data_IF_199179280400
#
_entry.id   IF_199179280400
#
_cell.length_a   1.000
_cell.length_b   1.000
_cell.length_c   1.000
_cell.angle_alpha   90.00
_cell.angle_beta   90.00
_cell.angle_gamma   90.00
#
_symmetry.space_group_name_H-M   'P 1'
#
loop_
_entity.id
_entity.type
_entity.pdbx_description
1 polymer ?
#
# COMPACT_ATOMS: atom_id res chain seq x y z
N UNK A 1 28.03 3.75 -16.17
CA UNK A 1 26.40 3.93 -16.37
C UNK A 1 26.57 4.65 -17.85
N UNK A 2 25.76 4.38 -18.46
CA UNK A 2 25.26 5.26 -19.92
C UNK A 2 24.09 6.15 -19.64
N UNK A 3 23.96 7.88 -19.98
CA UNK A 3 22.88 8.95 -19.69
C UNK A 3 23.87 10.09 -19.20
N UNK A 4 22.69 10.84 -19.35
CA UNK A 4 23.21 12.10 -19.20
C UNK A 4 23.74 12.75 -18.06
N UNK A 5 23.50 12.00 -16.53
CA UNK A 5 23.70 12.22 -14.88
C UNK A 5 24.71 11.19 -14.90
N UNK A 6 24.69 9.72 -15.78
CA UNK A 6 25.95 9.22 -15.33
C UNK A 6 27.20 9.52 -15.43
N UNK A 7 27.53 10.67 -16.11
CA UNK A 7 28.92 10.93 -16.25
C UNK A 7 29.44 11.95 -14.80
N UNK A 8 28.34 12.81 -14.32
CA UNK A 8 28.18 13.21 -13.37
C UNK A 8 28.62 12.10 -11.59
N UNK A 9 28.18 11.13 -12.21
CA UNK A 9 28.04 9.96 -10.95
C UNK A 9 29.66 9.20 -10.62
N UNK A 10 30.57 9.32 -9.60
CA UNK A 10 31.41 8.45 -9.69
C UNK A 10 31.29 7.31 -9.51
N UNK A 11 32.33 6.47 -10.31
CA UNK A 11 32.36 4.97 -9.88
C UNK A 11 31.93 4.56 -8.57
N UNK A 12 32.30 4.33 -7.86
CA UNK A 12 32.13 4.03 -6.56
C UNK A 12 30.67 4.49 -5.96
N UNK A 13 30.18 5.35 -6.77
CA UNK A 13 28.89 5.76 -6.02
C UNK A 13 27.76 5.18 -7.01
N UNK A 14 28.44 5.09 -8.59
CA UNK A 14 27.19 4.04 -9.33
C UNK A 14 27.28 2.95 -9.29
N UNK A 15 27.93 2.66 -8.58
CA UNK A 15 28.59 1.23 -7.95
C UNK A 15 27.49 0.68 -6.85
N UNK A 16 27.84 1.53 -5.61
CA UNK A 16 27.06 1.34 -4.83
C UNK A 16 25.11 1.45 -5.18
N UNK A 17 24.86 2.50 -6.59
CA UNK A 17 23.82 2.12 -6.64
C UNK A 17 23.17 1.03 -7.37
N UNK A 18 23.90 0.44 -8.05
CA UNK A 18 23.60 -0.68 -9.26
C UNK A 18 23.46 -2.01 -7.44
N UNK A 19 23.84 -1.88 -6.74
CA UNK A 19 24.26 -2.78 -5.69
C UNK A 19 22.95 -2.63 -4.91
N UNK A 20 22.50 -1.19 -4.37
CA UNK A 20 20.97 -1.06 -3.92
C UNK A 20 20.32 -1.51 -4.47
N UNK A 21 19.65 -1.08 -5.33
CA UNK A 21 18.67 -1.16 -6.69
C UNK A 21 18.80 -2.43 -6.58
N UNK A 22 19.79 -3.69 -7.03
CA UNK A 22 20.09 -5.17 -7.69
C UNK A 22 19.78 -5.13 -8.65
N UNK A 23 20.05 -4.03 -9.63
CA UNK A 23 20.12 -4.09 -11.29
C UNK A 23 21.49 -4.89 -11.74
N UNK A 24 20.93 -5.06 -13.34
CA UNK A 24 22.27 -5.66 -13.56
C UNK A 24 22.09 -5.26 -15.55
N UNK A 25 23.13 -5.58 -16.22
CA UNK A 25 23.52 -5.40 -17.66
C UNK A 25 21.72 -5.40 -18.18
N UNK A 26 21.88 -4.31 -18.72
CA UNK A 26 20.46 -4.11 -19.71
C UNK A 26 19.23 -3.64 -18.90
N UNK A 27 19.49 -3.33 -17.49
CA UNK A 27 18.35 -2.59 -16.63
C UNK A 27 18.91 -0.97 -16.31
N UNK A 28 17.91 -0.47 -16.08
CA UNK A 28 17.75 0.79 -16.21
C UNK A 28 17.13 1.87 -14.84
N UNK A 29 18.13 2.55 -14.10
CA UNK A 29 17.71 3.48 -12.78
C UNK A 29 17.02 4.60 -13.07
N UNK A 30 15.90 5.18 -12.96
CA UNK A 30 15.36 6.39 -12.74
C UNK A 30 15.40 7.21 -11.41
N UNK A 31 15.84 8.38 -11.43
CA UNK A 31 15.87 9.29 -10.55
C UNK A 31 14.92 11.09 -10.31
N UNK A 32 14.45 10.64 -9.53
CA UNK A 32 13.22 11.87 -9.12
C UNK A 32 14.10 13.08 -8.33
N UNK A 33 13.94 14.08 -8.33
CA UNK A 33 14.75 14.87 -7.66
C UNK A 33 13.65 16.38 -6.78
N UNK A 34 13.08 15.90 -5.88
CA UNK A 34 12.25 17.10 -5.64
C UNK A 34 11.89 17.13 -4.01
N UNK A 35 10.45 17.56 -3.12
CA UNK A 35 10.30 17.09 -2.23
C UNK A 35 9.96 15.48 -1.94
N UNK A 36 9.97 14.98 -0.53
CA UNK A 36 10.03 13.58 -0.70
C UNK A 36 8.42 13.48 -0.89
N UNK A 37 7.40 13.74 -0.51
CA UNK A 37 5.92 13.73 -1.25
C UNK A 37 5.75 14.12 -2.45
N UNK A 38 6.17 14.71 -3.32
CA UNK A 38 6.37 14.83 -4.69
C UNK A 38 7.05 13.91 -5.13
N UNK A 39 7.85 13.53 -4.59
CA UNK A 39 9.07 12.53 -5.28
C UNK A 39 8.20 11.06 -5.73
N UNK A 40 7.66 10.98 -4.49
CA UNK A 40 7.35 9.47 -4.35
C UNK A 40 5.91 9.61 -5.28
N UNK A 41 4.83 10.61 -5.34
CA UNK A 41 4.22 10.64 -6.17
C UNK A 41 3.98 10.43 -7.70
N UNK A 42 5.59 11.39 -8.13
CA UNK A 42 5.69 11.29 -9.29
C UNK A 42 6.52 10.18 -9.29
N UNK A 43 7.37 9.55 -9.14
CA UNK A 43 7.63 8.33 -9.13
C UNK A 43 6.89 7.25 -9.16
N UNK A 44 5.90 7.23 -8.77
CA UNK A 44 4.64 6.31 -8.64
C UNK A 44 3.96 6.29 -10.04
N UNK A 45 3.56 7.21 -10.33
CA UNK A 45 3.20 7.97 -11.90
C UNK A 45 3.90 6.84 -13.03
N UNK A 46 5.13 7.41 -12.59
CA UNK A 46 6.05 7.06 -13.80
C UNK A 46 6.36 5.12 -13.64
N UNK A 47 6.34 4.41 -12.59
CA UNK A 47 6.63 3.60 -12.51
C UNK A 47 5.52 2.56 -12.90
N UNK A 48 4.22 3.37 -12.79
CA UNK A 48 2.82 2.70 -13.33
C UNK A 48 2.82 2.51 -14.85
N UNK A 49 3.23 3.88 -15.28
CA UNK A 49 3.16 4.09 -16.87
C UNK A 49 4.39 2.90 -17.35
N UNK A 50 5.61 2.82 -16.51
CA UNK A 50 6.54 1.82 -17.22
C UNK A 50 6.37 0.34 -17.50
N UNK A 51 5.42 -0.14 -16.23
CA UNK A 51 4.64 -1.05 -16.17
C UNK A 51 3.40 -1.73 -16.97
N UNK A 52 2.68 -0.53 -17.59
CA UNK A 52 2.14 -0.38 -18.69
C UNK A 52 2.81 -0.35 -19.95
N UNK A 53 3.54 0.27 -20.09
CA UNK A 53 3.98 0.21 -21.49
C UNK A 53 5.29 -1.11 -21.65
N UNK A 54 5.47 -1.66 -21.09
CA UNK A 54 7.01 -2.73 -20.97
C UNK A 54 6.21 -4.24 -20.98
N UNK A 55 4.69 -4.12 -20.56
CA UNK A 55 3.73 -5.53 -20.44
C UNK A 55 4.09 -5.79 -19.28
N UNK A 56 4.39 -5.38 -17.82
CA UNK A 56 4.63 -5.81 -16.35
C UNK A 56 3.63 -6.27 -15.68
N UNK A 57 2.33 -5.84 -15.65
CA UNK A 57 1.42 -5.69 -15.18
C UNK A 57 0.78 -7.13 -15.66
N UNK A 58 0.31 -7.90 -14.16
CA UNK A 58 -0.01 -8.92 -14.17
C UNK A 58 -1.31 -8.88 -14.39
N UNK A 59 -1.55 -9.79 -15.65
CA UNK A 59 -3.57 -9.69 -16.62
C UNK A 59 -4.40 -10.50 -15.45
N UNK A 60 -5.55 -10.34 -15.29
CA UNK A 60 -6.25 -11.41 -14.84
C UNK A 60 -6.04 -11.79 -13.33
N UNK A 61 -5.51 -11.45 -12.45
CA UNK A 61 -4.93 -11.18 -11.35
C UNK A 61 -5.46 -10.01 -10.28
N UNK A 62 -5.92 -9.92 -8.86
CA UNK A 62 -5.87 -9.15 -8.42
C UNK A 62 -5.10 -9.02 -7.08
N UNK A 63 -4.08 -8.09 -6.79
CA UNK A 63 -3.19 -8.11 -5.59
C UNK A 63 -3.82 -7.18 -4.55
N UNK A 64 -4.08 -7.73 -3.82
CA UNK A 64 -4.68 -6.76 -2.57
C UNK A 64 -3.86 -6.19 -1.30
N UNK A 65 -3.67 -5.24 -1.06
CA UNK A 65 -3.04 -4.19 0.28
C UNK A 65 -3.79 -4.07 1.13
N UNK A 66 -3.32 -3.84 2.08
CA UNK A 66 -4.05 -3.02 3.51
C UNK A 66 -2.99 -2.33 3.55
N UNK A 67 -3.04 -0.84 3.83
CA UNK A 67 -2.30 0.32 4.35
C UNK A 67 -3.06 0.69 5.71
N UNK A 68 -2.22 0.30 6.77
CA UNK A 68 -2.38 0.71 8.61
C UNK A 68 -1.44 1.56 8.75
N UNK A 69 -1.72 2.04 9.99
CA UNK A 69 -0.37 2.71 10.38
C UNK A 69 -0.65 4.27 9.58
N UNK A 70 -1.35 4.88 9.55
CA UNK A 70 -1.84 6.12 9.11
C UNK A 70 -1.23 7.27 10.10
N UNK A 71 -1.00 8.18 10.13
CA UNK A 71 -0.64 9.20 11.02
C UNK A 71 -1.97 9.69 11.80
N UNK A 72 -2.21 9.98 12.68
CA UNK A 72 -3.74 10.49 13.22
C UNK A 72 -3.22 11.93 12.62
N UNK A 73 -2.29 12.45 13.21
CA UNK A 73 -2.33 14.25 12.69
C UNK A 73 -1.10 14.41 11.41
N UNK A 74 -1.73 15.42 10.64
CA UNK A 74 -0.72 15.67 9.70
C UNK A 74 0.10 17.18 10.26
N UNK A 75 0.98 17.62 9.53
CA UNK A 75 1.08 19.01 9.53
C UNK A 75 0.64 19.99 8.13
N UNK A 76 0.27 20.70 8.22
CA UNK A 76 -0.02 21.39 6.96
C UNK A 76 0.58 21.97 6.48
N UNK A 77 0.94 22.25 5.17
CA UNK A 77 2.26 22.70 4.69
C UNK A 77 1.96 24.27 4.27
N UNK A 78 0.75 24.45 4.00
CA UNK A 78 1.05 26.03 4.08
C UNK A 78 0.63 26.96 5.25
N UNK A 79 -0.08 26.61 6.41
CA UNK A 79 0.10 27.34 7.41
C UNK A 79 1.02 26.55 8.31
N UNK A 80 1.35 25.64 8.23
CA UNK A 80 2.19 24.75 9.27
C UNK A 80 1.95 24.65 10.64
N UNK A 81 0.30 24.56 10.59
CA UNK A 81 -0.66 24.35 11.73
C UNK A 81 -0.39 22.35 11.56
N UNK A 82 -0.69 21.66 12.83
CA UNK A 82 -0.83 20.32 13.39
C UNK A 82 -2.61 20.63 13.00
N UNK A 83 -3.21 19.13 12.17
CA UNK A 83 -4.20 19.51 11.81
C UNK A 83 -4.57 17.75 11.74
N UNK A 84 -6.03 17.04 11.96
CA UNK A 84 -6.26 15.70 11.68
C UNK A 84 -5.61 15.72 10.35
N UNK A 85 -4.76 14.28 10.02
CA UNK A 85 -4.61 14.13 8.85
C UNK A 85 -6.14 13.05 7.96
N UNK A 86 -6.84 12.55 8.63
CA UNK A 86 -8.14 12.43 8.03
C UNK A 86 -9.50 12.72 9.04
N UNK A 87 -9.89 11.69 9.81
CA UNK A 87 -11.20 11.57 10.89
C UNK A 87 -10.30 12.21 12.15
N UNK A 88 -11.15 12.94 12.61
CA UNK A 88 -10.91 13.61 14.45
C UNK A 88 -11.01 13.07 14.77
N UNK A 89 -12.18 11.84 14.82
CA UNK A 89 -12.56 10.99 15.91
C UNK A 89 -12.19 9.16 15.62
N UNK A 90 -10.85 9.17 15.16
CA UNK A 90 -10.29 7.62 14.86
C UNK A 90 -9.43 8.06 16.21
N UNK A 91 -9.42 6.56 16.68
CA UNK A 91 -8.75 5.99 18.05
C UNK A 91 -7.12 6.24 17.61
N UNK A 92 -6.17 6.67 18.17
CA UNK A 92 -5.22 6.73 18.39
C UNK A 92 -4.12 5.36 18.76
N UNK A 93 -3.31 4.60 18.23
CA UNK A 93 -2.67 3.97 18.49
C UNK A 93 -2.20 4.23 20.11
N UNK A 94 -2.16 2.99 20.93
CA UNK A 94 -2.05 3.29 22.33
C UNK A 94 -3.14 4.41 23.15
N UNK A 95 -3.82 4.46 22.75
CA UNK A 95 -5.31 5.12 23.33
C UNK A 95 -4.77 6.30 24.23
N UNK A 96 -5.40 6.54 25.18
CA UNK A 96 -5.44 8.31 25.66
C UNK A 96 -3.79 8.26 26.23
N UNK A 97 -3.00 7.29 26.54
CA UNK A 97 -1.54 7.52 26.64
C UNK A 97 -1.31 8.10 25.50
N UNK A 98 -1.29 7.90 24.13
CA UNK A 98 -0.33 8.05 23.02
C UNK A 98 -0.59 9.49 23.05
N UNK A 99 -2.06 10.23 23.11
CA UNK A 99 -2.44 11.33 23.36
C UNK A 99 -1.84 12.51 24.29
N UNK A 100 -1.07 12.19 25.89
CA UNK A 100 -0.62 12.21 26.87
C UNK A 100 0.43 12.25 26.80
N UNK A 101 1.43 11.70 26.41
CA UNK A 101 2.55 11.05 26.08
C UNK A 101 3.50 11.29 25.01
N UNK A 102 2.85 11.38 23.47
CA UNK A 102 3.89 11.69 22.40
C UNK A 102 3.67 12.50 21.59
N UNK A 103 4.67 13.04 21.20
CA UNK A 103 4.57 14.04 19.65
C UNK A 103 3.54 13.90 19.32
N UNK A 104 2.51 14.67 18.56
CA UNK A 104 1.73 14.54 17.96
C UNK A 104 1.50 14.17 16.36
N UNK A 105 2.67 14.35 16.11
CA UNK A 105 3.19 14.02 14.68
C UNK A 105 3.35 12.27 14.57
N UNK A 106 4.18 11.91 16.03
CA UNK A 106 4.05 10.46 15.57
C UNK A 106 2.61 9.74 16.65
N UNK A 107 1.87 10.06 16.21
CA UNK A 107 0.92 9.12 16.25
C UNK A 107 0.18 8.68 15.28
N UNK A 108 -0.33 7.81 15.47
CA UNK A 108 -0.62 6.74 14.52
C UNK A 108 -2.17 6.52 14.74
N UNK A 109 -2.84 6.62 13.62
CA UNK A 109 -4.20 6.42 13.69
C UNK A 109 -4.37 4.70 13.91
N UNK A 110 -5.51 4.01 15.04
CA UNK A 110 -5.74 2.72 15.38
C UNK A 110 -6.35 2.34 14.04
N UNK A 111 -6.27 1.62 12.43
CA UNK A 111 -6.99 1.18 11.48
C UNK A 111 -7.47 0.27 12.19
N UNK A 112 -7.47 -0.64 13.47
CA UNK A 112 -7.70 -1.95 14.07
C UNK A 112 -8.45 -1.31 15.48
N UNK A 113 -9.31 -0.85 15.96
CA UNK A 113 -9.85 -0.71 17.49
C UNK A 113 -9.93 -1.85 17.97
N UNK A 114 -9.57 -2.09 18.64
CA UNK A 114 -9.49 -3.55 19.66
C UNK A 114 -9.10 -4.85 18.64
N UNK A 115 -8.20 -4.90 17.89
CA UNK A 115 -7.99 -5.78 17.36
C UNK A 115 -8.97 -6.58 16.40
N UNK A 116 -10.16 -6.48 16.05
CA UNK A 116 -10.86 -7.18 15.43
C UNK A 116 -10.95 -6.67 14.43
N UNK A 117 -10.42 -5.50 13.54
CA UNK A 117 -10.24 -5.13 12.16
C UNK A 117 -9.17 -6.10 11.92
N UNK A 118 -8.01 -6.44 12.31
CA UNK A 118 -6.98 -7.69 11.93
C UNK A 118 -7.21 -9.07 11.48
N UNK A 119 -8.72 -9.50 12.49
CA UNK A 119 -9.16 -10.34 12.14
C UNK A 119 -9.80 -10.97 10.86
N UNK A 120 -10.69 -9.64 10.72
CA UNK A 120 -11.51 -9.65 9.30
C UNK A 120 -10.68 -9.41 8.22
N UNK A 121 -9.49 -8.64 8.28
CA UNK A 121 -8.39 -8.31 7.45
C UNK A 121 -8.01 -10.03 7.05
N UNK A 122 -7.61 -10.61 8.07
CA UNK A 122 -7.08 -12.45 7.71
C UNK A 122 -8.28 -12.72 7.48
N UNK A 123 -9.50 -13.13 7.50
CA UNK A 123 -10.47 -13.43 7.24
C UNK A 123 -10.38 -13.36 5.44
N UNK A 124 -10.22 -12.06 5.26
CA UNK A 124 -11.03 -11.05 3.99
C UNK A 124 -9.73 -11.92 3.13
N UNK A 125 -8.07 -11.90 3.54
CA UNK A 125 -7.11 -12.23 3.08
C UNK A 125 -7.25 -13.93 2.56
N UNK A 126 -7.84 -14.73 3.26
CA UNK A 126 -7.67 -16.18 3.43
C UNK A 126 -8.73 -16.38 2.02
N UNK A 127 -10.04 -15.74 2.24
CA UNK A 127 -11.36 -15.80 0.88
C UNK A 127 -10.94 -15.36 0.27
N UNK A 128 -9.75 -14.39 0.00
CA UNK A 128 -9.56 -13.80 -1.35
C UNK A 128 -8.12 -14.82 -2.11
N UNK A 129 -7.07 -15.55 -1.33
CA UNK A 129 -6.53 -16.95 -1.82
C UNK A 129 -7.34 -17.88 -2.22
N UNK A 130 -8.51 -18.16 -1.99
CA UNK A 130 -9.33 -19.28 -2.38
C UNK A 130 -10.21 -18.80 -3.21
N UNK A 131 -10.71 -17.61 -3.62
CA UNK A 131 -11.04 -17.23 -5.05
C UNK A 131 -10.11 -17.26 -5.87
N UNK A 132 -8.83 -16.92 -5.89
CA UNK A 132 -7.19 -16.84 -6.68
C UNK A 132 -6.83 -18.12 -6.72
N UNK A 133 -7.24 -19.35 -6.39
CA UNK A 133 -7.09 -20.93 -6.51
C UNK A 133 -8.16 -21.55 -7.08
N UNK A 134 -9.65 -21.24 -7.47
CA UNK A 134 -10.89 -21.50 -7.91
C UNK A 134 -10.41 -20.95 -8.96
N UNK A 135 -10.29 -19.76 -9.24
CA UNK A 135 -9.77 -19.55 -10.93
C UNK A 135 -8.79 -19.81 -11.35
N UNK A 136 -7.97 -20.43 -10.76
CA UNK A 136 -6.82 -21.07 -11.47
C UNK A 136 -6.74 -22.45 -12.07
N UNK A 137 -8.05 -23.17 -11.04
CA UNK A 137 -8.51 -24.64 -11.62
C UNK A 137 -9.69 -24.47 -12.74
N UNK A 138 -8.93 -25.11 -13.94
CA UNK A 138 -9.69 -25.03 -14.98
C UNK A 138 -11.22 -25.71 -15.33
N UNK A 139 -11.94 -25.76 -14.30
CA UNK A 139 -13.06 -26.60 -13.67
C UNK A 139 -13.92 -25.42 -13.76
N UNK A 140 -14.52 -25.19 -14.81
CA UNK A 140 -15.78 -24.19 -14.92
C UNK A 140 -17.45 -24.60 -14.12
N UNK A 141 -17.49 -25.85 -13.82
CA UNK A 141 -18.68 -26.45 -13.76
C UNK A 141 -19.52 -25.64 -12.52
N UNK A 142 -20.88 -25.86 -12.46
CA UNK A 142 -21.79 -25.02 -11.50
C UNK A 142 -21.59 -24.94 -10.13
N UNK A 143 -20.76 -25.63 -9.81
CA UNK A 143 -20.28 -26.03 -8.24
C UNK A 143 -19.24 -25.20 -8.01
N UNK A 144 -18.16 -25.30 -8.87
CA UNK A 144 -16.98 -24.20 -8.67
C UNK A 144 -17.59 -22.61 -8.77
N UNK A 145 -18.15 -22.51 -9.90
CA UNK A 145 -19.16 -21.23 -9.94
C UNK A 145 -19.43 -20.88 -8.77
N UNK A 146 -20.70 -21.55 -8.01
CA UNK A 146 -21.33 -21.46 -6.66
C UNK A 146 -20.38 -21.02 -5.59
N UNK A 147 -19.16 -21.33 -5.16
CA UNK A 147 -18.07 -21.14 -4.27
C UNK A 147 -17.81 -20.22 -4.38
N UNK A 148 -17.22 -20.14 -6.01
CA UNK A 148 -16.59 -18.58 -5.85
C UNK A 148 -17.64 -16.99 -5.55
N UNK A 149 -19.06 -17.52 -6.24
CA UNK A 149 -19.98 -16.33 -5.63
C UNK A 149 -20.27 -16.43 -4.00
N UNK A 150 -19.80 -16.99 -3.58
CA UNK A 150 -19.88 -17.05 -1.67
C UNK A 150 -19.45 -17.05 -1.16
N UNK A 151 -17.96 -17.15 -1.62
CA UNK A 151 -16.69 -16.59 -1.15
C UNK A 151 -16.75 -14.90 -1.45
N UNK A 152 -16.94 -14.55 -2.83
CA UNK A 152 -16.82 -13.56 -2.72
C UNK A 152 -18.63 -12.21 -1.94
N UNK A 153 -18.88 -12.53 -1.73
CA UNK A 153 -20.35 -12.39 -1.34
C UNK A 153 -19.67 -12.37 0.08
N UNK A 154 -18.83 -13.80 0.65
CA UNK A 154 -18.38 -13.42 2.60
C UNK A 154 -17.43 -12.07 2.37
N UNK A 155 -16.73 -12.00 1.34
CA UNK A 155 -15.96 -10.92 1.34
C UNK A 155 -16.05 -9.96 1.32
N UNK A 156 -17.70 -9.64 0.55
CA UNK A 156 -17.95 -8.29 0.96
C UNK A 156 -18.86 -8.00 2.31
N UNK A 157 -19.30 -8.98 2.62
CA UNK A 157 -19.94 -8.65 4.09
C UNK A 157 -18.51 -8.10 5.19
N UNK A 158 -17.33 -9.34 4.49
CA UNK A 158 -16.19 -8.74 5.93
C UNK A 158 -15.72 -7.06 5.68
N UNK A 159 -15.81 -6.75 4.48
CA UNK A 159 -15.37 -5.56 3.92
C UNK A 159 -16.27 -4.65 4.17
N UNK A 160 -17.41 -4.36 4.23
CA UNK A 160 -18.31 -3.75 5.23
C UNK A 160 -18.50 -3.78 6.41
N UNK A 161 -17.76 -4.70 7.27
CA UNK A 161 -17.88 -5.26 8.60
C UNK A 161 -16.61 -4.26 9.04
N UNK A 162 -15.59 -4.25 8.38
CA UNK A 162 -14.33 -3.39 8.61
C UNK A 162 -14.48 -1.82 8.10
N UNK A 163 -15.19 -1.44 7.07
CA UNK A 163 -15.81 -0.20 6.70
C UNK A 163 -16.53 0.51 8.52
N UNK A 164 -17.46 -0.31 8.42
CA UNK A 164 -18.39 -0.29 9.74
C UNK A 164 -17.38 0.19 11.09
N UNK A 165 -16.23 -0.61 11.37
CA UNK A 165 -15.67 -0.42 12.67
C UNK A 165 -14.50 0.35 12.17
N UNK A 166 -14.24 0.80 11.24
CA UNK A 166 -12.94 1.78 11.26
C UNK A 166 -13.53 3.34 10.66
N UNK A 167 -15.42 3.18 10.55
CA UNK A 167 -15.93 4.46 9.97
C UNK A 167 -15.79 5.01 9.11
N UNK A 168 -15.14 4.25 7.91
CA UNK A 168 -15.12 4.49 6.42
C UNK A 168 -15.87 4.31 5.42
#
# INVERSE_FOLDING_TARGET
GKGPIAKFVPEDAQAAIRAAAGVGPGDAVFFACMNPKQAAAFAGQVRTRLGDQLDLLEKDVFRFCWTVDFPLYERDEQTGEVEFSHNPFSMPQGGMAALETMDPLDILDSANPLGKVEGLIDEISRNMKEIERLLDDDDTGEQNQSIQQNTLSRIDELITEVQRLTGT
#
